data_IF_440763523314
#
_entry.id   IF_440763523314
#
_cell.length_a   1.000
_cell.length_b   1.000
_cell.length_c   1.000
_cell.angle_alpha   90.00
_cell.angle_beta   90.00
_cell.angle_gamma   90.00
#
_symmetry.space_group_name_H-M   'P 1'
#
loop_
_entity.id
_entity.type
_entity.pdbx_description
1 polymer ?
#
# COMPACT_ATOMS: atom_id res chain seq x y z
N UNK A 1 2.00 -4.37 -5.12
CA UNK A 1 2.22 -2.94 -5.50
C UNK A 1 1.36 -1.98 -6.60
N UNK A 2 0.69 -1.33 -6.78
CA UNK A 2 0.19 -0.96 -7.80
C UNK A 2 0.61 0.48 -8.57
N UNK A 3 0.17 0.85 -10.10
CA UNK A 3 1.42 1.66 -10.58
C UNK A 3 1.67 3.17 -9.71
N UNK A 4 2.15 3.51 -9.58
CA UNK A 4 2.92 4.74 -8.81
C UNK A 4 1.87 6.09 -8.80
N UNK A 5 1.29 6.14 -9.83
CA UNK A 5 -0.03 7.53 -9.59
C UNK A 5 -1.09 6.98 -8.91
N UNK A 6 -1.51 5.45 -9.08
CA UNK A 6 -2.51 4.96 -8.24
C UNK A 6 -2.20 5.61 -6.74
N UNK A 7 -0.50 5.49 -6.12
CA UNK A 7 -0.09 5.19 -5.23
C UNK A 7 -0.51 6.55 -4.42
N UNK A 8 -0.14 7.20 -5.78
CA UNK A 8 -0.27 9.15 -4.80
C UNK A 8 -1.41 9.52 -4.80
N UNK A 9 -2.95 8.77 -5.15
CA UNK A 9 -4.29 8.89 -5.26
C UNK A 9 -5.20 7.79 -3.60
N UNK A 10 -4.33 6.98 -3.69
CA UNK A 10 -4.96 5.87 -2.35
C UNK A 10 -3.78 6.53 -1.01
N UNK A 11 -2.73 6.95 -0.97
CA UNK A 11 -1.97 7.62 0.22
C UNK A 11 -2.97 8.50 1.70
N UNK A 12 -3.74 9.29 0.43
CA UNK A 12 -4.07 10.39 1.39
C UNK A 12 -5.67 9.54 2.21
N UNK A 13 -6.14 8.71 1.33
CA UNK A 13 -7.61 8.15 1.82
C UNK A 13 -6.79 6.92 2.62
N UNK A 14 -5.19 6.38 3.22
CA UNK A 14 -4.70 5.47 3.76
C UNK A 14 -4.91 6.30 5.24
N UNK A 15 -4.02 7.45 4.84
CA UNK A 15 -3.91 8.43 5.82
C UNK A 15 -5.18 8.75 7.10
N UNK A 16 -6.43 8.97 5.97
CA UNK A 16 -7.93 9.49 6.86
C UNK A 16 -8.15 8.16 7.29
N UNK A 17 -8.12 6.90 7.23
CA UNK A 17 -8.21 5.40 7.55
C UNK A 17 -7.93 5.45 9.20
N UNK A 18 -6.53 6.35 9.37
CA UNK A 18 -6.47 6.03 10.79
C UNK A 18 -5.46 5.13 11.18
N UNK A 19 -4.65 4.52 10.14
CA UNK A 19 -4.11 2.81 10.16
C UNK A 19 -3.12 3.43 11.34
N UNK A 20 -2.74 1.84 11.91
CA UNK A 20 -1.58 2.09 12.63
C UNK A 20 -0.22 1.86 11.85
N UNK A 21 0.14 1.35 10.91
CA UNK A 21 1.18 0.49 9.81
C UNK A 21 0.61 0.25 8.43
N UNK A 22 1.72 0.86 7.72
CA UNK A 22 1.19 0.77 6.21
C UNK A 22 3.14 0.17 5.79
N UNK A 23 2.58 -1.19 5.06
CA UNK A 23 3.82 -1.90 4.68
C UNK A 23 3.29 -2.17 2.91
N UNK A 24 4.63 -1.97 2.32
CA UNK A 24 4.94 -2.29 1.11
C UNK A 24 5.27 -3.42 0.80
N UNK A 25 4.49 -4.27 -0.01
CA UNK A 25 4.33 -5.60 -1.24
C UNK A 25 4.98 -5.48 -2.11
N UNK A 26 6.13 -6.22 -2.54
CA UNK A 26 6.13 -6.51 -4.04
C UNK A 26 6.12 -7.83 -4.19
N UNK A 27 5.49 -7.93 -5.30
CA UNK A 27 5.10 -9.63 -5.60
C UNK A 27 4.84 -9.54 -7.12
N UNK A 28 4.69 -10.85 -7.48
CA UNK A 28 4.27 -11.23 -8.89
C UNK A 28 3.25 -10.27 -9.88
N UNK A 29 2.29 -10.23 -9.06
CA UNK A 29 1.25 -9.02 -9.57
C UNK A 29 1.23 -7.52 -9.51
N UNK A 30 2.31 -7.46 -9.14
CA UNK A 30 3.18 -5.86 -8.99
C UNK A 30 2.82 -5.22 -10.36
N UNK A 31 2.94 -3.67 -10.52
CA UNK A 31 3.50 -3.18 -11.44
C UNK A 31 4.68 -3.35 -11.85
N UNK A 32 5.26 -3.08 -13.13
CA UNK A 32 6.83 -3.58 -13.85
C UNK A 32 7.36 -2.25 -12.89
N UNK A 33 6.87 -1.26 -12.94
CA UNK A 33 7.64 0.55 -12.82
C UNK A 33 7.59 0.17 -10.82
N UNK A 34 7.11 -0.94 -10.23
CA UNK A 34 7.78 -0.85 -8.91
C UNK A 34 8.30 -2.11 -8.89
N UNK A 35 8.50 -3.33 -9.64
CA UNK A 35 9.72 -4.61 -9.18
C UNK A 35 10.98 -4.21 -10.26
N UNK A 36 10.89 -3.09 -10.75
CA UNK A 36 12.47 -2.48 -11.63
C UNK A 36 13.05 -1.80 -10.43
N UNK A 37 12.28 -0.92 -9.67
CA UNK A 37 12.73 -0.07 -8.21
C UNK A 37 12.76 -1.04 -6.97
N UNK A 38 13.97 -1.38 -6.71
CA UNK A 38 14.51 -2.21 -5.25
C UNK A 38 13.77 -0.86 -3.83
N UNK A 39 13.89 0.19 -4.27
CA UNK A 39 13.00 1.29 -3.65
C UNK A 39 11.98 1.56 -4.19
N UNK A 40 10.52 1.08 -3.46
CA UNK A 40 9.87 2.51 -2.83
C UNK A 40 10.19 3.68 -1.83
N UNK A 41 10.09 4.87 -2.38
CA UNK A 41 10.87 5.67 -1.55
C UNK A 41 9.48 6.34 -0.49
N UNK A 42 9.42 5.82 0.50
CA UNK A 42 8.85 6.33 1.80
C UNK A 42 8.32 7.65 1.51
N UNK A 43 9.67 8.54 2.01
CA UNK A 43 9.66 9.72 1.54
C UNK A 43 9.20 10.17 0.67
N UNK A 44 8.73 9.75 -0.69
CA UNK A 44 7.69 10.38 -1.67
C UNK A 44 6.31 10.39 -1.76
N UNK A 45 5.87 9.58 -0.29
CA UNK A 45 4.66 9.23 -0.17
C UNK A 45 3.98 9.53 1.27
N UNK A 46 5.04 9.69 1.91
CA UNK A 46 5.16 10.23 3.57
C UNK A 46 4.14 11.77 3.73
N UNK A 47 4.20 12.90 2.59
CA UNK A 47 3.86 14.05 2.95
C UNK A 47 2.41 13.87 2.27
N UNK A 48 2.14 12.58 1.37
CA UNK A 48 0.72 12.47 0.97
C UNK A 48 -0.45 11.32 2.31
N UNK A 49 0.41 10.95 3.13
CA UNK A 49 -0.13 10.77 4.12
C UNK A 49 -0.23 11.38 5.11
N UNK A 50 0.34 12.19 5.41
CA UNK A 50 0.19 13.45 6.27
C UNK A 50 -0.53 14.77 5.91
N UNK A 51 -1.20 14.83 4.73
CA UNK A 51 -2.46 15.26 4.12
C UNK A 51 -3.72 14.54 4.39
N UNK A 52 -3.66 13.26 4.73
CA UNK A 52 -4.87 12.26 5.31
C UNK A 52 -4.69 12.55 6.54
N UNK A 53 -3.98 12.66 7.22
CA UNK A 53 -4.04 12.81 8.78
C UNK A 53 -4.62 13.92 9.28
N UNK A 54 -3.97 14.90 8.77
CA UNK A 54 -4.61 16.61 9.06
C UNK A 54 -6.04 16.64 8.72
N UNK A 55 -6.33 15.64 7.60
CA UNK A 55 -8.19 15.66 7.05
C UNK A 55 -8.84 14.83 8.48
N UNK A 56 -8.27 14.35 9.79
CA UNK A 56 -8.83 13.58 10.39
C UNK A 56 -8.84 13.65 11.70
N UNK A 57 -7.76 14.68 11.91
CA UNK A 57 -7.12 14.92 13.62
C UNK A 57 -6.62 13.80 14.25
N UNK A 58 -5.51 13.30 13.60
CA UNK A 58 -5.63 11.87 14.27
C UNK A 58 -3.72 12.49 14.47
N UNK A 59 -3.56 12.36 15.67
CA UNK A 59 -2.26 13.03 15.99
C UNK A 59 -0.98 11.93 15.45
N UNK A 60 -0.92 10.91 15.45
CA UNK A 60 -0.18 10.01 15.05
C UNK A 60 -0.33 9.40 13.48
N UNK A 61 1.39 9.76 13.07
CA UNK A 61 1.63 8.79 12.00
C UNK A 61 1.34 7.49 11.86
N UNK A 62 0.96 6.44 11.06
CA UNK A 62 1.58 5.11 10.57
C UNK A 62 2.83 4.79 10.65
N UNK A 63 3.32 3.98 10.92
CA UNK A 63 4.44 3.06 11.07
C UNK A 63 4.29 2.68 9.55
N UNK A 64 5.39 3.08 9.28
CA UNK A 64 5.80 2.65 7.63
C UNK A 64 6.84 2.11 7.51
N UNK A 65 6.69 0.65 7.12
CA UNK A 65 7.31 -0.51 6.86
C UNK A 65 7.63 -0.44 5.57
N UNK A 66 9.54 -1.08 5.34
CA UNK A 66 10.26 -0.77 3.58
C UNK A 66 9.72 -1.81 3.24
N UNK A 67 9.86 -2.03 1.73
CA UNK A 67 9.70 -2.55 0.63
C UNK A 67 9.67 -4.00 1.22
N UNK A 68 8.68 -5.41 1.33
CA UNK A 68 9.15 -6.14 1.57
C UNK A 68 8.59 -7.14 0.45
N UNK A 69 9.67 -7.86 -0.34
CA UNK A 69 9.46 -8.93 -1.79
C UNK A 69 8.80 -10.47 -0.68
N UNK A 70 7.51 -11.16 -1.18
CA UNK A 70 7.20 -12.07 -0.55
C UNK A 70 6.74 -12.77 -1.40
N UNK A 71 7.49 -13.96 -1.76
CA UNK A 71 7.74 -15.22 -2.58
C UNK A 71 5.89 -16.13 -2.14
N UNK A 72 5.15 -16.06 -3.15
CA UNK A 72 3.91 -17.18 -2.76
C UNK A 72 2.62 -16.23 -1.99
N UNK A 73 2.98 -14.86 -2.06
CA UNK A 73 1.84 -14.13 -1.35
C UNK A 73 0.66 -14.07 -2.25
N UNK A 74 1.29 -13.99 -3.94
CA UNK A 74 0.19 -13.76 -5.22
C UNK A 74 -0.77 -15.39 -5.05
N UNK A 75 -0.38 -16.49 -4.79
CA UNK A 75 -1.74 -17.62 -4.44
C UNK A 75 -2.54 -17.68 -3.48
N UNK A 76 -2.13 -16.82 -2.47
CA UNK A 76 -2.73 -16.18 -1.21
C UNK A 76 -3.82 -15.34 -1.44
N UNK A 77 -3.50 -14.47 -2.48
CA UNK A 77 -4.42 -13.45 -2.11
C UNK A 77 -5.53 -13.44 -3.60
N UNK A 78 -4.60 -14.43 -4.68
CA UNK A 78 -5.53 -15.11 -5.84
C UNK A 78 -6.63 -15.62 -5.05
N UNK A 79 -6.25 -16.69 -4.07
CA UNK A 79 -7.50 -17.60 -3.65
C UNK A 79 -8.16 -16.95 -2.61
N UNK A 80 -7.84 -16.02 -2.05
CA UNK A 80 -8.92 -14.64 -0.95
C UNK A 80 -9.63 -13.49 -2.08
N UNK A 81 -8.93 -13.45 -3.32
CA UNK A 81 -9.96 -12.63 -4.12
C UNK A 81 -10.62 -13.17 -4.60
N UNK A 82 -10.50 -14.65 -4.81
CA UNK A 82 -10.88 -15.53 -6.06
C UNK A 82 -12.38 -16.45 -5.19
N UNK A 83 -12.33 -16.24 -3.52
CA UNK A 83 -13.23 -16.62 -2.93
C UNK A 83 -14.27 -15.80 -2.95
N UNK A 84 -13.97 -14.34 -2.38
CA UNK A 84 -14.65 -13.03 -2.57
C UNK A 84 -15.82 -13.06 -3.63
N UNK A 85 -15.85 -13.85 -4.95
CA UNK A 85 -16.28 -13.96 -6.01
C UNK A 85 -17.50 -14.98 -6.11
N UNK A 86 -17.79 -15.34 -5.64
CA UNK A 86 -18.63 -16.52 -5.31
C UNK A 86 -19.72 -16.88 -4.58
N UNK A 87 -19.76 -15.77 -3.51
CA UNK A 87 -21.09 -15.82 -2.37
C UNK A 87 -21.84 -14.80 -2.97
N UNK A 88 -22.65 -14.80 -4.32
CA UNK A 88 -23.78 -14.56 -4.58
C UNK A 88 -24.76 -15.01 -5.22
#
# INVERSE_FOLDING_TARGET
>A
MPHPDAIRKLFPILGSLGLSSVAYISSELSDPSHKATSALWPEKFDPLLDEGLAQCCRPRAPEIRPLQKVRGFDKALEEAVGATQHDE
#
